data_IF_815071010577
#
_entry.id   IF_815071010577
#
_cell.length_a   1.000
_cell.length_b   1.000
_cell.length_c   1.000
_cell.angle_alpha   90.00
_cell.angle_beta   90.00
_cell.angle_gamma   90.00
#
_symmetry.space_group_name_H-M   'P 1'
#
loop_
_entity.id
_entity.type
_entity.pdbx_description
1 polymer ?
#
# COMPACT_ATOMS: atom_id res chain seq x y z
N UNK A 1 12.04 -21.99 -2.57
CA UNK A 1 12.54 -20.88 -1.60
C UNK A 1 12.81 -19.37 -2.60
N UNK A 2 12.32 -18.46 -2.56
CA UNK A 2 12.39 -16.93 -3.30
C UNK A 2 14.03 -16.10 -3.12
N UNK A 3 14.54 -16.24 -4.08
CA UNK A 3 15.54 -15.52 -4.35
C UNK A 3 15.17 -13.91 -3.32
N UNK A 4 14.66 -13.43 -3.73
CA UNK A 4 14.33 -12.26 -2.94
C UNK A 4 13.27 -12.28 -2.13
N UNK A 5 13.11 -11.93 -1.09
CA UNK A 5 11.83 -11.97 0.00
C UNK A 5 11.20 -10.19 -0.09
N UNK A 6 9.77 -10.30 -0.78
CA UNK A 6 9.48 -8.79 -0.11
C UNK A 6 9.77 -8.38 0.94
N UNK A 7 10.07 -7.07 1.01
CA UNK A 7 9.74 -6.22 2.38
C UNK A 7 8.49 -6.40 2.99
N UNK A 8 8.38 -6.11 4.56
CA UNK A 8 6.94 -6.30 5.34
C UNK A 8 6.17 -4.79 4.51
N UNK A 9 6.48 -3.88 4.22
CA UNK A 9 5.84 -2.67 3.93
C UNK A 9 5.43 -3.13 2.40
N UNK A 10 5.71 -3.99 1.51
CA UNK A 10 5.32 -4.44 -0.07
C UNK A 10 4.73 -5.28 0.33
N UNK A 11 4.39 -6.35 0.89
CA UNK A 11 3.48 -7.11 1.79
C UNK A 11 1.81 -6.78 1.67
N UNK A 12 2.34 -5.71 2.94
CA UNK A 12 1.01 -4.89 3.26
C UNK A 12 0.52 -4.06 2.36
N UNK A 13 1.25 -3.75 1.24
CA UNK A 13 0.90 -3.10 -0.09
C UNK A 13 0.24 -3.70 -1.02
N UNK A 14 0.35 -4.97 -0.99
CA UNK A 14 -0.09 -6.07 -1.87
C UNK A 14 -1.32 -6.56 -0.97
N UNK A 15 -0.84 -6.28 0.12
CA UNK A 15 -2.40 -6.97 0.86
C UNK A 15 -3.71 -6.36 0.86
N UNK A 16 -3.33 -4.32 0.70
CA UNK A 16 -4.01 -3.83 0.24
C UNK A 16 -4.76 -3.36 -1.20
N UNK A 17 -4.16 -3.62 -2.14
CA UNK A 17 -4.71 -3.82 -3.36
C UNK A 17 -5.33 -5.24 -3.65
N UNK A 18 -5.06 -6.22 -3.20
CA UNK A 18 -5.73 -7.30 -3.19
C UNK A 18 -6.63 -7.35 -2.40
N UNK A 19 -7.33 -6.76 -0.83
CA UNK A 19 -8.43 -6.28 -0.67
C UNK A 19 -9.44 -5.65 -1.48
N UNK A 20 -8.79 -4.35 -2.74
CA UNK A 20 -9.54 -3.62 -3.01
C UNK A 20 -10.00 -4.69 -4.27
N UNK A 21 -9.35 -5.63 -4.90
CA UNK A 21 -9.68 -6.10 -5.95
C UNK A 21 -10.35 -7.45 -5.53
N UNK A 22 -10.40 -8.27 -4.70
CA UNK A 22 -11.50 -8.88 -3.96
C UNK A 22 -13.05 -8.05 -3.66
N UNK A 23 -13.46 -6.90 -3.07
CA UNK A 23 -13.92 -6.21 -3.09
C UNK A 23 -14.57 -5.73 -4.42
N UNK A 24 -14.19 -5.02 -5.17
CA UNK A 24 -14.66 -4.29 -6.36
C UNK A 24 -14.88 -5.28 -7.62
N UNK A 25 -13.75 -6.28 -7.76
CA UNK A 25 -13.61 -7.04 -9.32
C UNK A 25 -14.76 -8.32 -8.57
N UNK A 26 -15.61 -8.32 -9.36
CA UNK A 26 -16.52 -9.76 -8.86
C UNK A 26 -16.30 -11.18 -9.42
N UNK A 27 -15.30 -10.83 -10.96
CA UNK A 27 -14.76 -11.80 -11.40
C UNK A 27 -13.55 -12.56 -10.18
N UNK A 28 -13.23 -13.76 -10.73
CA UNK A 28 -11.98 -14.37 -9.83
C UNK A 28 -11.86 -14.43 -8.18
N UNK A 29 -13.03 -13.73 -7.49
CA UNK A 29 -12.85 -13.89 -6.07
C UNK A 29 -12.12 -14.49 -5.37
N UNK A 30 -12.53 -15.62 -5.74
CA UNK A 30 -11.91 -17.03 -5.16
C UNK A 30 -10.00 -17.01 -5.11
N UNK A 31 -9.53 -16.30 -5.72
CA UNK A 31 -8.00 -16.27 -6.56
C UNK A 31 -7.53 -14.81 -5.95
N UNK A 32 -8.75 -13.98 -5.56
CA UNK A 32 -8.01 -13.16 -4.71
C UNK A 32 -8.23 -13.57 -3.55
N UNK A 33 -8.83 -14.35 -2.95
CA UNK A 33 -9.08 -14.53 -1.70
C UNK A 33 -7.67 -15.66 -1.04
N UNK A 34 -7.65 -16.20 -1.85
CA UNK A 34 -6.28 -17.51 -1.75
C UNK A 34 -5.07 -16.24 -1.95
N UNK A 35 -4.99 -15.51 -2.71
CA UNK A 35 -3.57 -14.50 -2.90
C UNK A 35 -3.59 -13.47 -1.21
N UNK A 36 -4.37 -13.00 -0.89
CA UNK A 36 -4.63 -12.37 0.59
C UNK A 36 -4.15 -13.65 1.64
N UNK A 37 -4.60 -14.61 1.40
CA UNK A 37 -4.49 -15.29 2.13
C UNK A 37 -2.91 -15.67 2.47
N UNK A 38 -2.32 -16.25 1.33
CA UNK A 38 -0.99 -15.93 1.11
C UNK A 38 -0.04 -15.03 1.85
N UNK A 39 -0.74 -13.82 1.28
CA UNK A 39 0.42 -12.84 1.89
C UNK A 39 -0.04 -12.56 3.57
N UNK A 40 -1.25 -12.68 3.77
CA UNK A 40 -1.49 -12.95 5.60
C UNK A 40 -0.38 -13.77 5.99
N UNK A 41 -0.44 -14.96 5.63
CA UNK A 41 0.91 -16.10 6.18
C UNK A 41 2.38 -15.56 6.03
N UNK A 42 2.52 -14.90 4.95
CA UNK A 42 4.22 -14.50 4.66
C UNK A 42 4.12 -13.38 5.61
N UNK A 43 3.18 -12.39 5.81
CA UNK A 43 3.12 -11.15 7.07
C UNK A 43 3.34 -11.65 8.37
N UNK A 44 2.57 -13.00 8.96
CA UNK A 44 2.58 -13.52 10.39
C UNK A 44 4.33 -14.07 10.41
N UNK A 45 4.63 -14.60 8.86
CA UNK A 45 6.40 -15.56 9.37
C UNK A 45 6.81 -13.90 9.96
N UNK A 46 7.26 -12.85 9.15
CA UNK A 46 7.82 -12.07 8.38
C UNK A 46 8.02 -10.86 9.73
N UNK A 47 6.45 -10.81 10.58
CA UNK A 47 6.34 -9.90 11.80
C UNK A 47 6.50 -10.84 13.03
N UNK A 48 6.84 -12.04 12.90
CA UNK A 48 6.72 -12.66 14.07
C UNK A 48 7.61 -12.26 15.57
N UNK A 49 9.15 -11.39 15.13
CA UNK A 49 9.47 -10.91 16.20
C UNK A 49 9.46 -9.30 16.28
N UNK A 50 8.57 -8.76 15.60
CA UNK A 50 8.60 -7.34 15.30
C UNK A 50 6.95 -7.05 16.53
N UNK A 51 7.35 -5.93 17.03
CA UNK A 51 5.87 -5.51 17.75
C UNK A 51 5.49 -3.97 16.94
N UNK A 52 4.45 -4.32 16.84
CA UNK A 52 3.53 -3.31 15.77
C UNK A 52 3.68 -1.80 16.80
N UNK A 53 3.95 -0.90 16.28
CA UNK A 53 4.12 0.63 16.81
C UNK A 53 2.32 1.64 16.21
N UNK A 54 1.89 2.50 17.55
CA UNK A 54 0.76 2.99 16.58
C UNK A 54 1.52 3.80 15.44
N UNK A 55 2.82 4.60 15.20
CA UNK A 55 3.19 5.26 14.16
C UNK A 55 2.99 3.94 12.54
N UNK A 56 3.25 2.97 13.06
CA UNK A 56 3.60 1.77 11.47
C UNK A 56 1.81 1.58 11.46
N UNK A 57 0.90 1.29 12.55
CA UNK A 57 -0.24 1.36 12.12
C UNK A 57 -1.32 2.40 12.11
N UNK A 58 -0.81 3.57 12.41
CA UNK A 58 -0.96 4.65 11.35
C UNK A 58 -0.78 4.93 10.05
N UNK A 59 0.67 4.08 9.52
CA UNK A 59 0.87 4.35 8.51
C UNK A 59 0.15 3.23 7.20
N UNK A 60 -0.26 2.09 7.66
CA UNK A 60 -0.77 1.11 7.17
C UNK A 60 -2.64 1.98 6.81
N UNK A 61 -2.90 2.62 7.81
CA UNK A 61 -4.08 3.12 7.21
C UNK A 61 -3.81 4.28 6.23
N UNK A 62 -3.17 4.80 6.58
CA UNK A 62 -2.79 6.03 5.25
C UNK A 62 -2.63 5.02 4.08
N UNK A 63 -1.64 4.14 3.91
CA UNK A 63 -0.88 3.48 2.78
C UNK A 63 -2.26 2.92 1.95
N UNK A 64 -3.42 2.37 2.87
CA UNK A 64 -4.44 1.74 2.19
C UNK A 64 -5.66 3.10 1.86
N UNK A 65 -5.56 4.01 2.66
CA UNK A 65 -6.83 4.82 2.12
C UNK A 65 -5.98 5.54 0.36
N UNK A 66 -4.53 5.87 0.78
CA UNK A 66 -4.05 5.97 -0.33
C UNK A 66 -4.17 5.74 -1.57
N UNK A 67 -3.67 3.78 -1.57
CA UNK A 67 -4.43 2.52 -2.73
C UNK A 67 -5.82 2.61 -3.21
N UNK A 68 -7.03 3.10 -1.98
CA UNK A 68 -8.29 3.26 -2.55
C UNK A 68 -8.40 4.33 -3.52
N UNK A 69 -8.16 5.67 -3.36
CA UNK A 69 -7.95 6.69 -3.93
C UNK A 69 -7.37 6.36 -5.27
N UNK A 70 -6.00 6.04 -5.01
CA UNK A 70 -5.53 5.73 -6.34
C UNK A 70 -6.32 4.88 -7.28
N UNK A 71 -7.25 3.63 -6.85
CA UNK A 71 -7.50 2.83 -7.75
C UNK A 71 -9.03 3.42 -8.00
N UNK A 72 -9.68 4.16 -7.57
CA UNK A 72 -10.82 4.78 -8.20
C UNK A 72 -10.42 5.86 -9.45
N UNK A 73 -9.28 7.02 -8.99
CA UNK A 73 -8.73 7.89 -9.74
C UNK A 73 -8.46 7.29 -11.30
N UNK A 74 -8.06 5.91 -11.17
CA UNK A 74 -7.18 4.86 -12.21
C UNK A 74 -8.22 4.75 -13.02
N UNK A 75 -9.27 4.24 -12.48
CA UNK A 75 -10.11 3.96 -13.00
C UNK A 75 -11.23 4.95 -13.77
N UNK A 76 -11.50 5.98 -13.54
CA UNK A 76 -12.06 7.01 -13.31
C UNK A 76 -11.18 7.45 -14.82
N UNK A 77 -10.02 7.44 -14.83
CA UNK A 77 -9.06 8.30 -15.71
C UNK A 77 -9.42 6.87 -16.98
N UNK A 78 -9.26 5.47 -16.92
CA UNK A 78 -9.20 4.82 -17.94
C UNK A 78 -10.87 4.69 -18.50
N UNK A 79 -11.92 4.85 -17.70
CA UNK A 79 -12.90 4.96 -18.22
C UNK A 79 -13.25 6.24 -18.71
N UNK A 80 -12.45 7.09 -19.24
CA UNK A 80 -13.04 8.69 -19.29
C UNK A 80 -14.08 9.25 -18.95
N UNK A 81 -14.90 8.38 -17.80
CA UNK A 81 -15.52 8.93 -17.04
C UNK A 81 -15.03 10.30 -15.65
N UNK A 82 -15.70 11.21 -15.87
CA UNK A 82 -15.07 12.26 -15.03
C UNK A 82 -14.23 12.83 -14.37
N UNK A 83 -13.41 12.74 -13.62
CA UNK A 83 -12.09 13.99 -13.48
C UNK A 83 -11.21 12.90 -12.87
N UNK A 84 -11.09 11.72 -13.93
CA UNK A 84 -9.52 11.00 -13.63
C UNK A 84 -8.28 11.67 -13.46
N UNK A 85 -7.46 12.09 -12.69
CA UNK A 85 -6.27 13.05 -13.41
C UNK A 85 -4.82 12.50 -12.68
N UNK A 86 -4.17 12.66 -13.52
CA UNK A 86 -2.68 11.40 -13.44
C UNK A 86 -1.89 12.26 -12.24
N UNK A 87 -2.17 13.90 -12.28
CA UNK A 87 -1.35 14.52 -11.29
C UNK A 87 -1.56 14.19 -10.21
N UNK A 88 -2.86 13.87 -9.53
CA UNK A 88 -3.17 13.39 -8.70
C UNK A 88 -2.64 11.69 -8.33
N UNK A 89 -2.76 10.93 -9.14
CA UNK A 89 -2.21 9.15 -8.80
C UNK A 89 -0.84 9.84 -8.64
N UNK A 90 -0.45 10.64 -8.79
CA UNK A 90 1.18 10.97 -8.39
C UNK A 90 1.98 11.61 -7.18
N UNK A 91 0.35 12.57 -6.83
CA UNK A 91 0.79 13.03 -5.27
C UNK A 91 -0.02 11.86 -4.53
N UNK A 92 -0.92 10.98 -4.64
CA UNK A 92 -1.50 10.10 -3.89
C UNK A 92 0.11 9.12 -4.24
N UNK A 93 0.67 8.76 -4.72
CA UNK A 93 2.06 7.60 -5.61
C UNK A 93 3.14 8.46 -3.93
N UNK A 94 3.36 9.65 -4.02
CA UNK A 94 3.99 10.37 -3.15
C UNK A 94 3.64 10.05 -1.65
N UNK A 95 2.43 10.08 -1.08
CA UNK A 95 1.96 9.60 0.33
C UNK A 95 2.05 8.30 0.88
N UNK A 96 1.77 7.77 0.03
CA UNK A 96 1.72 5.77 -0.31
C UNK A 96 3.22 5.82 -0.14
N UNK A 97 4.16 6.29 -0.83
CA UNK A 97 5.74 5.61 -0.46
C UNK A 97 6.09 6.35 0.60
N UNK A 98 5.86 7.47 1.27
CA UNK A 98 5.94 8.02 2.57
C UNK A 98 5.31 7.14 3.53
N UNK A 99 3.83 6.31 3.45
CA UNK A 99 3.58 5.50 4.17
C UNK A 99 4.33 4.33 4.41
N UNK A 100 4.99 3.79 3.16
CA UNK A 100 5.55 2.55 2.98
C UNK A 100 6.95 2.32 4.03
N UNK A 101 7.50 4.03 3.67
CA UNK A 101 8.79 3.85 4.32
C UNK A 101 8.49 4.13 5.79
N UNK A 102 7.37 4.75 6.13
CA UNK A 102 7.43 4.43 8.19
C UNK A 102 6.91 3.12 8.70
N UNK A 103 6.28 2.15 7.34
CA UNK A 103 6.60 0.80 8.01
C UNK A 103 7.98 0.75 8.34
N UNK A 104 8.68 0.33 7.71
CA UNK A 104 9.92 -0.27 7.48
C UNK A 104 10.75 0.45 8.44
N UNK A 105 11.10 1.91 8.59
CA UNK A 105 11.34 2.39 9.81
C UNK A 105 11.11 2.04 11.20
N UNK A 106 9.58 1.52 11.41
CA UNK A 106 8.85 0.96 12.75
C UNK A 106 9.41 -0.39 12.85
N UNK A 107 10.21 -1.30 11.52
CA UNK A 107 10.78 -2.53 12.18
C UNK A 107 12.16 -2.63 12.70
N UNK A 108 12.07 -3.69 13.32
CA UNK A 108 13.43 -3.51 14.54
C UNK A 108 14.18 -4.79 13.47
N UNK A 109 13.57 -6.30 13.13
CA UNK A 109 14.63 -7.11 12.69
C UNK A 109 14.03 -7.25 11.39
N UNK A 110 13.02 -6.45 10.86
CA UNK A 110 11.98 -6.60 9.36
C UNK A 110 13.33 -6.65 8.37
N UNK A 111 14.30 -6.83 8.36
CA UNK A 111 15.46 -7.00 7.46
C UNK A 111 14.87 -5.85 6.11
N UNK A 112 15.23 -5.68 5.41
CA UNK A 112 15.71 -4.88 4.00
C UNK A 112 14.89 -3.42 4.91
N UNK A 113 15.50 -2.16 4.78
CA UNK A 113 14.95 -1.14 4.66
C UNK A 113 15.12 -0.28 3.29
N UNK A 114 14.40 -0.65 2.59
CA UNK A 114 14.49 -0.42 0.68
C UNK A 114 13.78 1.06 1.19
N UNK A 115 14.16 2.04 1.22
CA UNK A 115 13.34 3.10 0.66
C UNK A 115 12.90 3.60 -0.43
N UNK A 116 11.92 3.74 -0.54
CA UNK A 116 11.17 4.38 -2.00
C UNK A 116 11.89 5.97 -1.90
N UNK A 117 12.02 6.15 -3.27
CA UNK A 117 12.51 7.60 -3.18
C UNK A 117 10.81 8.32 -3.50
N UNK A 118 10.43 9.41 -2.76
CA UNK A 118 9.19 9.75 -3.14
C UNK A 118 9.21 10.78 -4.24
N UNK A 119 8.28 10.51 -4.82
CA UNK A 119 7.81 11.38 -6.06
C UNK A 119 7.50 12.46 -5.33
N UNK A 120 7.51 13.59 -6.41
CA UNK A 120 7.18 14.66 -5.58
C UNK A 120 5.69 14.78 -5.44
N UNK A 121 5.18 14.23 -4.17
CA UNK A 121 3.72 14.63 -3.79
C UNK A 121 3.10 16.04 -3.87
N UNK A 122 4.11 16.62 -3.82
CA UNK A 122 3.63 17.57 -2.63
C UNK A 122 2.83 18.86 -2.83
N UNK A 123 1.58 18.76 -4.00
CA UNK A 123 1.52 20.04 -4.39
C UNK A 123 -0.08 19.69 -4.42
N UNK A 124 -0.29 18.70 -3.78
CA UNK A 124 -2.19 18.56 -3.29
C UNK A 124 -2.27 18.97 -2.05
N UNK A 125 -3.13 20.51 -1.96
CA UNK A 125 -3.36 21.11 -0.68
C UNK A 125 -4.56 20.04 0.53
N UNK A 126 -5.26 19.29 -1.07
CA UNK A 126 -6.27 18.81 0.31
C UNK A 126 -5.78 17.25 0.17
N UNK A 127 -4.53 16.77 0.19
CA UNK A 127 -3.79 15.59 0.55
C UNK A 127 -3.01 15.63 1.72
N UNK A 128 -2.84 16.79 2.54
CA UNK A 128 -2.27 16.80 3.52
C UNK A 128 -2.11 15.49 4.61
N UNK A 129 -1.28 15.01 4.98
CA UNK A 129 -0.90 13.84 5.77
C UNK A 129 -0.55 14.27 6.82
N UNK A 130 -0.69 14.69 8.47
CA UNK A 130 -0.10 14.63 9.66
C UNK A 130 0.75 14.06 10.31
N UNK A 131 1.83 13.39 9.38
CA UNK A 131 2.64 12.43 10.18
C UNK A 131 3.29 12.63 11.43
#
# INVERSE_FOLDING_TARGET
>A
MRKYLPTISELIDRLSIAQLKEVFISEHKEEYAQEIKDIVEDVDELMYWEKPTGEMIRAIVVLAQMNLHIWHNENQYRMGEGDGNLGLTHGLNGIRNTAKNKIQENLVEGGRKDYKVDCIAAEFEDWEVSW
#
